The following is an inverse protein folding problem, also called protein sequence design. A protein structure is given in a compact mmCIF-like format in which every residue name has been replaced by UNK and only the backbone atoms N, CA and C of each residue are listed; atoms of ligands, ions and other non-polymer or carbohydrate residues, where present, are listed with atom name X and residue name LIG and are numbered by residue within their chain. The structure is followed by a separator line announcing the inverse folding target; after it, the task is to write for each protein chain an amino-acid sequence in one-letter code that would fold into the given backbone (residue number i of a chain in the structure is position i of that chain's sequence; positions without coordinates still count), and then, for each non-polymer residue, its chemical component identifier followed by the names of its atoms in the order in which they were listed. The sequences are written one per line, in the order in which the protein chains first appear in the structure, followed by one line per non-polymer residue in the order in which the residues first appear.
data_IF_091660563329
#
_entry.id   IF_091660563329
#
_cell.length_a   1.000
_cell.length_b   1.000
_cell.length_c   1.000
_cell.angle_alpha   90.00
_cell.angle_beta   90.00
_cell.angle_gamma   90.00
#
_symmetry.space_group_name_H-M   'P 1'
#
loop_
_entity.id
_entity.type
_entity.pdbx_description
1 polymer ?
#
# COMPACT_ATOMS: atom_id res chain seq x y z
N UNK A 1 -7.15 -7.32 26.04
CA UNK A 1 -8.78 -7.85 24.43
C UNK A 1 -9.52 -7.07 24.59
N UNK A 2 -10.24 -6.67 23.18
CA UNK A 2 -11.39 -6.06 23.09
C UNK A 2 -12.66 -6.79 23.76
N UNK A 3 -13.22 -6.17 24.71
CA UNK A 3 -14.43 -6.95 25.65
C UNK A 3 -15.61 -6.47 24.78
N UNK A 4 -15.79 -5.45 23.17
CA UNK A 4 -17.32 -5.44 22.85
C UNK A 4 -16.74 -5.65 21.40
N UNK A 5 -17.71 -6.44 20.72
CA UNK A 5 -17.81 -6.38 19.41
C UNK A 5 -19.15 -5.32 18.51
N UNK A 6 -18.48 -4.36 18.19
CA UNK A 6 -19.44 -4.05 17.28
C UNK A 6 -19.85 -4.51 16.03
N UNK A 7 -20.98 -4.54 15.30
CA UNK A 7 -21.19 -4.61 14.15
C UNK A 7 -21.62 -3.13 13.68
N UNK A 8 -21.28 -2.43 12.80
CA UNK A 8 -21.50 -1.44 11.93
C UNK A 8 -22.34 -1.84 11.07
N UNK A 9 -23.61 -0.99 10.49
CA UNK A 9 -24.28 -1.51 9.52
C UNK A 9 -24.18 -0.50 7.85
N UNK A 10 -23.29 1.00 8.56
CA UNK A 10 -22.94 1.76 7.57
C UNK A 10 -21.67 2.15 8.06
N UNK A 11 -21.01 3.19 7.12
CA UNK A 11 -19.64 3.61 7.31
C UNK A 11 -20.27 4.74 8.14
N UNK A 12 -21.45 5.73 8.29
CA UNK A 12 -21.87 6.26 9.02
C UNK A 12 -21.59 6.09 10.70
N UNK A 13 -21.91 4.53 10.82
CA UNK A 13 -22.51 4.01 11.84
C UNK A 13 -21.37 3.65 12.41
N UNK A 14 -19.99 3.30 11.72
CA UNK A 14 -18.80 2.76 11.81
C UNK A 14 -18.02 4.49 12.60
N UNK A 15 -17.64 5.24 11.84
CA UNK A 15 -16.87 6.54 12.26
C UNK A 15 -18.08 7.07 13.21
N UNK A 16 -19.50 7.17 13.44
CA UNK A 16 -19.94 7.80 14.69
C UNK A 16 -19.37 6.93 16.42
N UNK A 17 -19.14 5.28 15.95
CA UNK A 17 -18.79 4.81 17.05
C UNK A 17 -17.24 4.79 17.38
N UNK A 18 -16.56 5.46 16.58
CA UNK A 18 -15.17 5.27 16.66
C UNK A 18 -14.70 6.42 17.82
N UNK A 19 -13.81 5.71 18.76
CA UNK A 19 -13.24 6.90 20.18
C UNK A 19 -11.67 6.17 20.12
N UNK A 20 -11.03 6.73 21.31
CA UNK A 20 -9.50 6.39 21.58
C UNK A 20 -9.50 5.10 21.79
N UNK A 21 -10.13 4.07 22.19
CA UNK A 21 -10.67 2.99 22.65
C UNK A 21 -10.94 2.11 21.63
N UNK A 22 -11.41 2.64 20.32
CA UNK A 22 -12.05 1.72 19.38
C UNK A 22 -11.37 1.60 18.05
N UNK A 23 -11.51 0.23 17.87
CA UNK A 23 -10.51 0.01 16.38
C UNK A 23 -11.62 -0.83 15.40
N UNK A 24 -11.23 -0.04 14.29
CA UNK A 24 -12.44 -0.82 13.37
C UNK A 24 -10.88 -2.24 12.73
N UNK A 25 -12.30 -3.21 12.58
CA UNK A 25 -12.18 -4.39 11.99
C UNK A 25 -12.64 -4.37 10.65
N UNK A 26 -11.41 -4.49 9.47
CA UNK A 26 -12.35 -5.54 8.27
C UNK A 26 -12.21 -6.48 8.13
N UNK A 27 -10.83 -7.56 7.57
CA UNK A 27 -10.33 -8.57 6.90
C UNK A 27 -9.84 -9.49 8.28
N UNK A 28 -9.51 -8.45 9.31
CA UNK A 28 -8.86 -8.91 10.44
C UNK A 28 -7.28 -9.52 10.44
N UNK A 29 -7.01 -9.29 9.17
CA UNK A 29 -5.54 -9.91 8.92
C UNK A 29 -4.34 -9.32 9.70
N UNK A 30 -4.53 -7.83 9.90
CA UNK A 30 -3.58 -6.75 11.01
C UNK A 30 -4.05 -7.08 12.38
N UNK A 31 -5.48 -6.55 12.48
CA UNK A 31 -5.85 -6.84 14.22
C UNK A 31 -5.81 -7.89 15.12
N UNK A 32 -5.88 -9.50 14.44
CA UNK A 32 -5.48 -10.73 14.86
C UNK A 32 -4.32 -11.12 14.66
N UNK A 33 -3.00 -10.04 14.25
CA UNK A 33 -1.81 -10.56 14.26
C UNK A 33 -1.15 -10.68 15.75
N UNK A 34 -0.30 -11.41 15.73
CA UNK A 34 0.22 -11.93 17.15
C UNK A 34 1.30 -10.57 17.19
N UNK A 35 0.80 -9.94 18.23
CA UNK A 35 1.88 -8.84 19.01
C UNK A 35 1.16 -7.44 18.20
N UNK A 36 -0.20 -7.74 17.47
CA UNK A 36 -0.80 -6.27 17.28
C UNK A 36 -1.07 -5.43 18.33
N UNK A 37 -0.52 -4.18 18.91
CA UNK A 37 -0.77 -3.16 19.49
C UNK A 37 -2.23 -2.68 19.54
N UNK A 38 -2.86 -2.50 18.42
CA UNK A 38 -4.17 -2.13 18.22
C UNK A 38 -5.27 -2.85 18.78
N UNK A 39 -4.87 -4.36 18.28
CA UNK A 39 -5.91 -5.42 19.19
C UNK A 39 -5.50 -5.43 20.78
N UNK A 40 -4.58 -5.50 21.58
CA UNK A 40 -4.13 -5.03 22.86
C UNK A 40 -4.51 -3.88 23.12
N UNK A 41 -4.23 -2.89 22.78
CA UNK A 41 -5.05 -1.81 23.68
C UNK A 41 -6.64 -1.12 23.35
N UNK A 42 -7.50 -1.63 22.10
CA UNK A 42 -8.76 -1.99 21.99
C UNK A 42 -9.97 -2.51 23.40
N UNK A 43 -11.06 -1.68 23.50
CA UNK A 43 -12.09 -1.86 24.29
C UNK A 43 -12.94 -2.27 23.47
N UNK A 44 -13.21 -2.07 22.01
CA UNK A 44 -14.27 -1.99 21.07
C UNK A 44 -13.63 -2.39 19.86
N UNK A 45 -13.82 -3.52 19.26
CA UNK A 45 -13.76 -3.93 17.53
C UNK A 45 -14.97 -3.72 16.93
N UNK A 46 -15.03 -2.15 16.25
CA UNK A 46 -15.95 -1.86 15.20
C UNK A 46 -15.80 -2.80 13.84
N UNK A 47 -17.12 -4.01 13.60
CA UNK A 47 -16.33 -4.51 12.39
C UNK A 47 -17.41 -3.70 11.42
N UNK A 48 -16.45 -3.67 10.32
CA UNK A 48 -17.35 -3.34 8.95
C UNK A 48 -17.44 -4.40 7.79
N UNK A 49 -17.83 -5.91 8.42
CA UNK A 49 -18.17 -6.91 7.65
C UNK A 49 -19.79 -6.55 6.74
N UNK A 50 -20.31 -5.62 7.99
CA UNK A 50 -22.21 -5.47 7.50
C UNK A 50 -22.05 -4.33 6.69
N UNK A 51 -21.10 -3.36 6.82
CA UNK A 51 -21.49 -2.05 6.32
C UNK A 51 -21.72 -2.52 4.75
N UNK A 52 -22.86 -1.69 4.26
CA UNK A 52 -23.31 -1.65 2.72
C UNK A 52 -22.27 -0.50 1.98
N UNK A 53 -22.30 -1.00 0.64
CA UNK A 53 -21.11 -0.16 -0.27
C UNK A 53 -19.82 -0.10 -0.26
N UNK A 54 -19.21 -0.74 0.45
CA UNK A 54 -17.71 -0.98 0.73
C UNK A 54 -16.99 -2.03 -0.01
N UNK A 55 -18.24 -3.06 -0.86
CA UNK A 55 -17.36 -4.27 -1.15
C UNK A 55 -17.32 -4.19 -3.23
N UNK A 56 -17.53 -3.04 -3.61
CA UNK A 56 -18.10 -2.89 -4.63
C UNK A 56 -16.64 -2.31 -5.66
N UNK A 57 -16.60 -2.85 -6.87
CA UNK A 57 -15.43 -2.22 -8.03
C UNK A 57 -16.05 -1.75 -9.17
N UNK A 58 -15.91 -0.28 -9.57
CA UNK A 58 -17.06 0.04 -10.47
C UNK A 58 -15.32 0.79 -11.33
N UNK A 59 -15.76 0.67 -12.82
CA UNK A 59 -15.12 1.72 -13.68
C UNK A 59 -15.77 2.82 -14.14
N UNK A 60 -15.22 3.90 -13.41
CA UNK A 60 -15.52 5.73 -13.49
C UNK A 60 -14.99 6.24 -14.59
N UNK A 61 -14.90 6.29 -15.83
CA UNK A 61 -14.16 7.12 -17.19
C UNK A 61 -12.78 6.23 -17.45
N UNK A 62 -11.83 6.88 -16.82
CA UNK A 62 -10.29 6.58 -16.74
C UNK A 62 -9.82 6.21 -15.48
N UNK A 63 -10.70 6.15 -14.58
CA UNK A 63 -10.67 5.35 -12.93
C UNK A 63 -11.74 4.40 -12.73
N UNK A 64 -10.80 3.39 -11.29
CA UNK A 64 -11.02 2.19 -11.49
C UNK A 64 -11.59 3.15 -9.30
N UNK A 65 -12.80 2.51 -9.31
CA UNK A 65 -13.28 2.89 -8.10
C UNK A 65 -13.47 1.69 -7.08
N UNK A 66 -12.64 1.17 -5.89
CA UNK A 66 -12.63 0.52 -5.25
C UNK A 66 -12.91 0.07 -3.93
N UNK A 67 -14.10 -0.63 -3.63
CA UNK A 67 -14.52 -0.26 -2.24
C UNK A 67 -13.53 -0.56 -1.04
N UNK A 68 -13.30 -0.24 0.22
CA UNK A 68 -12.30 -0.53 0.89
C UNK A 68 -12.40 -1.63 1.67
N UNK A 69 -13.59 -2.62 1.39
CA UNK A 69 -13.81 -3.96 1.85
C UNK A 69 -13.53 -4.74 0.84
N UNK A 70 -12.74 -4.48 -0.35
CA UNK A 70 -12.84 -5.80 -1.03
C UNK A 70 -11.34 -6.24 -0.61
N UNK A 71 -11.77 -7.08 -1.04
CA UNK A 71 -10.59 -8.61 -0.12
C UNK A 71 -9.39 -8.43 -1.22
N UNK A 72 -8.11 -8.21 -1.36
CA UNK A 72 -7.14 -8.92 -2.42
C UNK A 72 -7.93 -9.97 -3.51
N UNK A 73 -8.57 -10.88 -3.00
CA UNK A 73 -8.42 -11.78 -3.76
C UNK A 73 -9.85 -11.90 -4.72
N UNK A 74 -10.89 -10.69 -4.16
CA UNK A 74 -12.03 -9.94 -5.22
C UNK A 74 -10.89 -8.87 -6.08
N UNK A 75 -10.26 -8.29 -5.97
CA UNK A 75 -9.48 -7.66 -6.68
C UNK A 75 -8.64 -8.29 -7.59
N UNK A 76 -8.22 -9.65 -7.18
CA UNK A 76 -7.12 -10.76 -8.63
C UNK A 76 -8.10 -11.41 -9.22
N UNK A 77 -9.66 -11.15 -8.83
CA UNK A 77 -10.68 -12.10 -9.83
C UNK A 77 -11.83 -10.98 -10.44
N UNK A 78 -11.46 -9.83 -10.44
CA UNK A 78 -12.45 -8.89 -10.58
C UNK A 78 -12.10 -8.39 -12.24
N UNK A 79 -12.58 -8.65 -13.27
CA UNK A 79 -12.30 -8.11 -14.28
C UNK A 79 -12.20 -6.59 -14.60
N UNK A 80 -12.82 -5.85 -13.63
CA UNK A 80 -12.87 -4.39 -13.77
C UNK A 80 -11.40 -3.82 -13.33
N UNK A 81 -10.85 -4.83 -12.26
CA UNK A 81 -9.34 -4.20 -11.78
C UNK A 81 -8.19 -4.12 -12.80
N UNK A 82 -7.16 -2.93 -12.51
CA UNK A 82 -6.49 -2.61 -12.54
C UNK A 82 -5.42 -4.17 -13.09
N UNK A 83 -4.64 -4.58 -14.01
CA UNK A 83 -4.02 -5.80 -14.10
C UNK A 83 -2.95 -5.37 -13.03
N UNK A 84 -1.69 -4.32 -13.05
CA UNK A 84 -1.07 -3.73 -11.91
C UNK A 84 -1.71 -3.84 -10.45
N UNK A 85 -2.69 -3.69 -10.31
CA UNK A 85 -3.47 -3.64 -8.90
C UNK A 85 -3.42 -4.97 -8.78
N UNK A 86 -3.70 -5.81 -9.63
CA UNK A 86 -3.82 -7.64 -9.63
C UNK A 86 -2.63 -7.95 -9.19
N UNK A 87 -1.45 -7.87 -10.14
CA UNK A 87 -0.25 -8.20 -9.24
C UNK A 87 0.22 -7.94 -8.20
N UNK A 88 0.22 -6.54 -7.88
CA UNK A 88 0.46 -6.23 -6.56
C UNK A 88 -0.28 -7.13 -5.63
N UNK A 89 -1.46 -7.56 -5.49
CA UNK A 89 -2.25 -8.05 -4.59
C UNK A 89 -2.01 -9.24 -4.48
N UNK A 90 -1.59 -10.36 -5.93
CA UNK A 90 -0.34 -11.52 -5.46
C UNK A 90 0.43 -11.36 -5.02
N UNK A 91 1.56 -10.48 -4.55
CA UNK A 91 2.55 -10.73 -3.78
C UNK A 91 2.29 -11.10 -2.16
N UNK A 92 0.92 -11.01 -1.72
CA UNK A 92 0.32 -11.95 -0.47
C UNK A 92 0.02 -13.09 -1.53
N UNK A 93 0.48 -14.18 -1.67
CA UNK A 93 1.00 -15.39 -2.10
C UNK A 93 -0.19 -16.72 -1.37
N UNK A 94 -0.17 -16.11 0.04
CA UNK A 94 -1.63 -17.27 0.56
C UNK A 94 -2.70 -16.74 0.07
N UNK A 95 -3.65 -17.35 -0.93
CA UNK A 95 -5.02 -17.02 -1.08
C UNK A 95 -6.22 -17.13 0.45
N UNK A 96 -5.91 -17.74 0.94
CA UNK A 96 -6.40 -17.84 2.20
C UNK A 96 -6.79 -16.37 3.20
N UNK A 97 -5.16 -15.57 2.79
CA UNK A 97 -5.11 -14.71 3.52
C UNK A 97 -5.49 -13.44 2.37
N UNK A 98 -5.23 -14.10 1.29
CA UNK A 98 -6.20 -12.77 0.17
C UNK A 98 -7.41 -12.56 0.57
N UNK A 99 -8.36 -13.48 0.64
CA UNK A 99 -9.78 -13.99 1.21
C UNK A 99 -10.18 -13.01 2.12
N UNK A 100 -9.01 -12.61 3.06
CA UNK A 100 -9.61 -11.68 4.33
C UNK A 100 -8.57 -10.65 4.16
N UNK A 101 -7.61 -10.15 3.98
CA UNK A 101 -6.82 -8.87 3.46
C UNK A 101 -7.82 -8.05 3.09
N UNK A 102 -8.37 -6.90 3.42
CA UNK A 102 -8.87 -5.67 2.66
C UNK A 102 -7.99 -5.23 1.91
N UNK A 103 -8.32 -4.18 0.86
CA UNK A 103 -7.33 -3.08 0.24
C UNK A 103 -7.61 -1.73 1.54
N UNK A 104 -8.02 -1.38 1.60
CA UNK A 104 -8.83 -0.33 3.07
C UNK A 104 -7.90 -0.79 3.97
N UNK A 105 -7.80 -1.89 4.54
CA UNK A 105 -7.45 -2.37 6.04
C UNK A 105 -5.76 -2.46 5.51
N UNK A 106 -5.33 -2.70 4.30
CA UNK A 106 -4.19 -2.78 4.15
C UNK A 106 -3.40 -1.23 4.32
N UNK A 107 -4.32 -0.59 3.86
CA UNK A 107 -3.68 0.78 3.45
C UNK A 107 -3.71 1.60 5.28
N UNK A 108 -4.78 1.18 5.93
CA UNK A 108 -5.06 1.53 7.27
C UNK A 108 -3.53 1.19 8.28
N UNK A 109 -3.19 -0.20 8.21
CA UNK A 109 -2.32 -0.66 8.61
C UNK A 109 -1.13 0.13 8.95
N UNK A 110 -0.66 1.09 7.45
CA UNK A 110 0.50 1.69 6.85
C UNK A 110 1.56 0.78 7.04
N UNK A 111 2.04 -0.45 6.74
CA UNK A 111 3.05 -1.25 7.24
C UNK A 111 4.52 -1.23 5.94
N UNK A 112 5.46 -1.28 7.36
CA UNK A 112 6.46 -0.96 6.06
C UNK A 112 6.94 -2.20 5.52
N UNK A 113 5.70 -3.37 5.26
CA UNK A 113 6.24 -4.82 4.41
C UNK A 113 5.04 -4.71 3.43
N UNK A 114 3.63 -3.48 2.97
CA UNK A 114 3.09 -3.25 2.42
C UNK A 114 3.71 -4.18 1.08
N UNK A 115 2.32 -4.65 0.61
CA UNK A 115 1.76 -4.98 -1.26
C UNK A 115 1.52 -3.65 -1.63
N UNK A 116 0.46 -3.10 -1.36
CA UNK A 116 -0.31 -2.30 -1.66
C UNK A 116 0.30 -0.99 -1.74
N UNK A 117 0.61 -0.62 -0.48
CA UNK A 117 1.12 1.28 -0.86
C UNK A 117 2.12 1.47 -1.49
N UNK A 118 3.35 1.06 -2.05
CA UNK A 118 4.16 1.18 -3.38
C UNK A 118 3.09 1.78 -4.44
N UNK A 119 2.59 0.28 -4.93
CA UNK A 119 2.17 0.94 -6.05
C UNK A 119 0.43 1.93 -6.30
N UNK A 120 -0.26 2.35 -4.96
CA UNK A 120 -1.09 2.67 -4.76
C UNK A 120 -0.01 4.41 -4.39
N UNK A 121 0.79 4.72 -4.23
CA UNK A 121 1.58 5.73 -4.16
C UNK A 121 2.17 6.17 -5.67
N UNK A 122 2.54 5.55 -6.35
CA UNK A 122 3.25 5.29 -7.36
C UNK A 122 2.35 5.81 -8.85
N UNK A 123 1.05 5.50 -8.54
CA UNK A 123 0.13 5.37 -9.45
C UNK A 123 -1.05 7.28 -9.16
N UNK A 124 -0.39 7.59 -7.80
CA UNK A 124 -1.25 8.98 -7.47
C UNK A 124 -2.40 8.71 -6.68
N UNK A 125 -2.91 7.24 -6.08
CA UNK A 125 -4.29 6.92 -5.81
C UNK A 125 -4.70 7.96 -4.74
N UNK A 126 -5.72 8.21 -4.83
CA UNK A 126 -6.97 8.79 -4.29
C UNK A 126 -7.89 8.12 -3.42
N UNK A 127 -8.00 8.12 -2.29
CA UNK A 127 -8.82 7.71 -0.91
C UNK A 127 -10.16 8.61 -0.92
N UNK A 128 -11.12 7.83 -0.99
CA UNK A 128 -12.93 8.84 -0.54
C UNK A 128 -12.51 8.11 1.17
N UNK A 129 -12.47 9.13 1.96
CA UNK A 129 -12.57 8.85 3.89
C UNK A 129 -13.77 9.55 4.46
N UNK A 130 -14.30 8.79 5.20
CA UNK A 130 -15.11 9.32 5.78
C UNK A 130 -14.71 9.87 7.52
N UNK A 131 -15.09 10.78 8.14
CA UNK A 131 -14.84 11.56 9.08
C UNK A 131 -15.98 11.93 9.75
N UNK A 132 -15.89 12.15 10.95
CA UNK A 132 -17.17 12.72 11.84
C UNK A 132 -18.05 13.90 11.29
N UNK A 133 -17.18 14.62 10.47
CA UNK A 133 -17.49 15.93 9.85
C UNK A 133 -17.90 15.97 8.33
N UNK A 134 -17.98 14.44 7.54
CA UNK A 134 -18.13 14.21 6.83
C UNK A 134 -17.62 13.31 5.51
N UNK A 135 -17.75 13.39 4.14
CA UNK A 135 -16.85 12.46 3.43
C UNK A 135 -15.96 13.47 3.12
N UNK A 136 -14.75 13.34 2.56
CA UNK A 136 -13.52 13.86 1.46
C UNK A 136 -13.06 12.90 0.74
N UNK A 137 -12.59 13.22 -0.25
CA UNK A 137 -11.32 12.73 -1.47
C UNK A 137 -10.07 13.12 -0.83
N UNK A 138 -9.31 12.56 -0.27
CA UNK A 138 -7.36 13.02 -0.22
C UNK A 138 -6.60 12.16 -0.64
N UNK A 139 -5.14 12.43 -1.11
CA UNK A 139 -4.24 11.49 -1.76
C UNK A 139 -4.00 10.38 -1.02
N UNK A 140 -3.53 9.14 -1.36
CA UNK A 140 -3.14 8.45 -0.55
C UNK A 140 -1.85 9.09 0.48
N UNK A 141 -1.42 10.03 0.02
CA UNK A 141 -0.66 10.67 1.02
C UNK A 141 -0.47 11.39 1.79
N UNK A 142 -1.63 12.12 1.68
CA UNK A 142 -2.27 13.36 2.67
C UNK A 142 -3.25 12.09 3.85
N UNK A 143 -3.43 10.91 3.30
CA UNK A 143 -3.93 10.26 4.78
C UNK A 143 -3.12 9.35 5.13
N UNK A 144 -1.99 9.78 4.75
CA UNK A 144 -0.89 8.54 5.77
C UNK A 144 -0.56 9.32 6.90
N UNK A 145 -0.60 11.08 6.29
CA UNK A 145 0.37 12.24 7.31
C UNK A 145 -0.73 12.65 7.70
N UNK A 146 -2.46 12.81 7.70
CA UNK A 146 -3.20 12.67 8.44
C UNK A 146 -3.64 11.71 9.73
N UNK A 147 -2.74 10.15 9.21
CA UNK A 147 -3.22 8.96 10.13
C UNK A 147 -2.15 8.93 11.46
N UNK A 148 -1.21 9.54 10.73
CA UNK A 148 -0.10 9.50 11.47
C UNK A 148 -0.11 10.48 12.41
N UNK A 149 -0.92 11.76 12.11
CA UNK A 149 -1.37 12.82 12.85
C UNK A 149 -2.77 12.17 14.23
N UNK A 150 -2.58 11.21 14.02
CA UNK A 150 -4.35 10.24 15.09
C UNK A 150 -5.08 10.72 14.50
N UNK A 151 -5.35 11.00 13.53
CA UNK A 151 -7.03 11.28 12.93
C UNK A 151 -7.86 10.45 12.92
N UNK A 152 -9.03 10.16 13.26
CA UNK A 152 -10.31 9.69 12.99
C UNK A 152 -10.71 9.41 11.64
N UNK A 153 -10.23 8.30 10.94
CA UNK A 153 -10.78 8.20 9.71
C UNK A 153 -11.42 6.83 9.13
N UNK A 154 -12.05 6.72 8.43
CA UNK A 154 -12.62 5.23 7.81
C UNK A 154 -12.28 5.79 6.25
N UNK A 155 -11.72 4.65 5.67
CA UNK A 155 -11.29 4.11 4.20
C UNK A 155 -12.73 3.68 3.63
N UNK A 156 -13.29 4.75 2.80
CA UNK A 156 -14.42 4.28 1.82
C UNK A 156 -13.80 3.30 0.73
N UNK A 157 -13.43 4.30 -0.25
CA UNK A 157 -13.08 3.27 -1.35
C UNK A 157 -11.71 4.27 -1.60
N UNK A 158 -11.32 3.40 -2.56
CA UNK A 158 -9.55 3.62 -3.26
C UNK A 158 -9.62 4.19 -4.75
N UNK A 159 -9.19 5.11 -5.14
CA UNK A 159 -9.85 5.29 -6.74
C UNK A 159 -8.43 5.25 -7.19
N UNK A 160 -8.04 4.60 -8.51
CA UNK A 160 -7.08 4.62 -9.25
C UNK A 160 -7.20 4.59 -10.34
N UNK A 161 -5.96 5.02 -11.33
CA UNK A 161 -6.18 5.53 -12.99
C UNK A 161 -6.37 4.11 -13.30
N UNK A 162 -6.96 4.01 -14.72
CA UNK A 162 -7.36 2.37 -14.94
C UNK A 162 -6.46 2.03 -15.92
N UNK A 163 -5.88 3.10 -16.49
CA UNK A 163 -4.82 2.31 -17.94
C UNK A 163 -3.68 3.58 -17.66
N UNK A 164 -2.49 2.96 -17.02
CA UNK A 164 -0.97 3.53 -16.72
C UNK A 164 -0.39 2.63 -16.76
N UNK A 165 0.98 2.57 -17.59
CA UNK A 165 1.95 1.27 -17.21
C UNK A 165 2.65 1.69 -15.85
N UNK A 166 2.26 0.35 -14.90
CA UNK A 166 3.21 0.45 -14.35
C UNK A 166 3.71 -1.42 -13.80
N UNK A 167 5.05 -1.07 -13.55
CA UNK A 167 5.66 -2.54 -12.93
C UNK A 167 6.07 -2.41 -11.54
N UNK A 168 6.12 -3.52 -10.57
CA UNK A 168 5.97 -3.80 -9.14
C UNK A 168 7.31 -5.00 -9.35
N UNK A 169 7.85 -5.43 -7.86
CA UNK A 169 8.92 -6.32 -7.98
C UNK A 169 8.76 -6.19 -6.23
N UNK A 170 8.63 -7.50 -5.45
CA UNK A 170 8.97 -7.94 -4.47
C UNK A 170 10.24 -9.00 -4.15
N UNK A 171 10.24 -8.75 -2.63
CA UNK A 171 12.03 -9.18 -2.58
C UNK A 171 11.33 -9.88 -1.26
N UNK A 172 11.21 -11.16 -1.01
CA UNK A 172 11.16 -12.22 0.32
C UNK A 172 12.04 -13.21 0.34
N UNK A 173 12.08 -13.69 1.61
CA UNK A 173 13.05 -15.03 1.85
C UNK A 173 12.47 -16.40 1.03
N UNK A 174 10.84 -15.84 1.47
CA UNK A 174 9.92 -16.95 0.89
C UNK A 174 8.69 -16.48 0.46
N UNK A 175 7.91 -17.36 -0.88
CA UNK A 175 6.84 -16.76 -0.96
C UNK A 175 5.87 -16.33 -0.02
N UNK A 176 5.90 -16.63 1.12
CA UNK A 176 4.93 -16.59 2.06
C UNK A 176 5.32 -15.59 3.82
N UNK A 177 6.65 -15.15 3.20
CA UNK A 177 7.53 -14.43 4.22
C UNK A 177 7.02 -12.96 4.15
N UNK A 178 7.19 -12.25 4.93
CA UNK A 178 7.15 -10.56 4.96
C UNK A 178 8.44 -10.01 3.81
N UNK A 179 7.45 -9.25 3.32
CA UNK A 179 8.68 -8.34 2.57
C UNK A 179 10.33 -7.89 3.04
N UNK A 180 11.28 -7.78 2.11
CA UNK A 180 12.35 -7.18 2.50
C UNK A 180 11.93 -6.01 1.93
N UNK A 181 11.54 -5.90 0.68
CA UNK A 181 11.35 -4.53 -0.39
C UNK A 181 10.20 -5.07 -0.92
N UNK A 182 9.47 -4.46 -1.28
CA UNK A 182 8.41 -4.02 -2.45
C UNK A 182 8.55 -2.76 -2.79
N UNK A 183 9.02 -2.56 -4.01
CA UNK A 183 9.02 -1.78 -5.20
C UNK A 183 7.95 -1.40 -6.27
N UNK A 184 7.37 -0.35 -6.58
CA UNK A 184 6.28 -0.08 -7.42
C UNK A 184 6.75 1.05 -8.29
N UNK A 185 7.14 1.37 -9.79
CA UNK A 185 6.70 2.28 -10.43
C UNK A 185 6.00 2.51 -11.21
N UNK A 186 5.47 3.78 -11.59
CA UNK A 186 4.52 4.20 -12.69
C UNK A 186 4.91 4.87 -13.45
N UNK A 187 4.06 5.26 -14.79
CA UNK A 187 4.73 6.06 -15.96
C UNK A 187 3.39 6.99 -15.71
N UNK A 188 3.67 8.30 -14.73
CA UNK A 188 2.77 9.06 -14.97
C UNK A 188 3.10 10.48 -16.07
N UNK A 189 2.06 11.37 -15.86
CA UNK A 189 2.26 12.98 -16.91
C UNK A 189 3.85 13.51 -16.37
N UNK A 190 3.97 13.45 -15.50
CA UNK A 190 5.06 13.89 -14.77
C UNK A 190 6.72 13.39 -14.93
N UNK A 191 6.56 11.92 -15.40
CA UNK A 191 7.50 11.46 -15.60
C UNK A 191 7.39 9.61 -14.66
N UNK A 192 8.67 9.47 -14.28
CA UNK A 192 8.60 8.12 -13.34
C UNK A 192 8.21 8.56 -12.26
N UNK A 193 7.47 8.09 -11.44
CA UNK A 193 7.12 7.63 -9.90
C UNK A 193 7.63 6.42 -9.49
N UNK A 194 8.05 6.56 -8.45
CA UNK A 194 9.00 5.37 -7.29
C UNK A 194 8.83 5.11 -6.00
N UNK A 195 8.14 4.47 -5.95
CA UNK A 195 7.91 4.17 -4.62
C UNK A 195 8.42 2.75 -3.64
N UNK A 196 8.56 2.89 -2.72
CA UNK A 196 8.69 1.21 -1.80
C UNK A 196 8.63 1.37 -0.48
N UNK A 197 8.06 -0.17 0.14
CA UNK A 197 8.34 -0.29 1.34
C UNK A 197 9.33 -1.25 1.35
N UNK A 198 10.10 -0.69 2.50
CA UNK A 198 10.96 -1.19 2.96
C UNK A 198 10.74 -1.85 4.19
N UNK A 199 11.54 -2.89 4.45
CA UNK A 199 11.45 -3.64 5.80
C UNK A 199 12.04 -2.64 7.05
N UNK A 200 11.44 -2.23 8.00
CA UNK A 200 11.96 -1.71 8.99
C UNK A 200 12.63 -0.22 8.55
N UNK A 201 11.95 0.28 7.41
CA UNK A 201 12.54 1.48 7.14
C UNK A 201 11.28 2.57 6.32
N UNK A 202 9.92 2.01 6.30
CA UNK A 202 9.08 2.40 5.97
C UNK A 202 8.90 2.52 4.71
N UNK A 203 7.10 3.13 4.47
CA UNK A 203 6.94 3.65 2.81
C UNK A 203 8.18 4.53 2.57
N UNK A 204 9.14 4.48 1.19
CA UNK A 204 9.76 5.71 0.89
C UNK A 204 9.74 5.72 -0.54
N UNK A 205 9.39 7.49 -0.87
CA UNK A 205 9.77 8.16 -2.22
C UNK A 205 10.89 8.40 -2.69
N UNK A 206 11.49 7.98 -3.79
CA UNK A 206 12.78 7.97 -4.45
C UNK A 206 13.18 8.93 -5.26
N UNK A 207 12.34 10.22 -5.10
CA UNK A 207 12.16 11.06 -6.07
C UNK A 207 13.87 11.35 -6.71
N UNK A 208 14.98 11.67 -6.06
CA UNK A 208 16.31 11.30 -6.36
C UNK A 208 17.04 10.53 -7.28
N UNK A 209 16.25 9.45 -7.64
CA UNK A 209 16.38 8.44 -8.65
C UNK A 209 15.26 8.99 -9.88
N UNK A 210 13.87 9.23 -9.18
CA UNK A 210 12.82 10.14 -10.54
C UNK A 210 14.01 10.79 -11.26
N UNK A 211 14.15 11.42 -10.34
CA UNK A 211 14.63 12.99 -11.49
C UNK A 211 16.05 12.42 -12.29
N UNK A 212 17.06 11.58 -12.04
CA UNK A 212 17.75 10.98 -12.02
C UNK A 212 17.71 10.52 -13.43
N UNK A 213 16.99 9.62 -13.65
CA UNK A 213 16.33 8.90 -14.76
C UNK A 213 15.23 9.84 -15.91
N UNK A 214 14.78 10.93 -15.29
CA UNK A 214 14.75 12.53 -16.25
C UNK A 214 15.36 13.05 -16.74
N UNK A 215 16.32 13.07 -15.69
CA UNK A 215 17.96 14.05 -16.76
C UNK A 215 18.35 12.80 -17.98
N UNK A 216 18.45 11.62 -17.66
CA UNK A 216 19.46 10.77 -18.33
C UNK A 216 18.39 9.54 -18.81
N UNK A 217 18.09 8.98 -19.65
CA UNK A 217 17.88 7.95 -19.97
C UNK A 217 18.47 6.80 -20.31
N UNK A 218 19.64 7.19 -20.09
CA UNK A 218 20.72 6.13 -20.52
C UNK A 218 21.10 5.68 -18.75
N UNK A 219 21.10 6.20 -17.94
CA UNK A 219 21.48 5.89 -16.88
C UNK A 219 21.70 4.31 -16.53
N UNK A 220 23.02 4.26 -16.32
CA UNK A 220 23.44 2.58 -15.63
C UNK A 220 22.82 2.00 -14.33
N UNK A 221 22.66 0.90 -14.57
CA UNK A 221 22.74 -0.19 -13.30
C UNK A 221 23.41 0.66 -12.22
N UNK A 222 24.42 -0.05 -12.49
CA UNK A 222 25.38 0.34 -11.71
C UNK A 222 25.76 1.66 -10.99
N UNK A 223 25.28 3.02 -11.63
CA UNK A 223 25.35 4.71 -11.74
C UNK A 223 23.86 4.26 -10.24
N UNK A 224 22.98 3.71 -10.85
CA UNK A 224 22.21 3.92 -9.66
C UNK A 224 22.11 3.17 -8.17
N UNK A 225 22.60 1.99 -8.46
CA UNK A 225 23.00 1.17 -7.23
C UNK A 225 24.02 2.40 -5.82
N UNK A 226 25.53 2.55 -6.88
CA UNK A 226 25.98 3.33 -6.21
C UNK A 226 25.00 4.88 -5.53
N UNK A 227 24.34 5.53 -6.16
CA UNK A 227 23.80 6.76 -5.70
C UNK A 227 22.80 6.39 -4.63
N UNK A 228 21.71 5.04 -4.43
CA UNK A 228 21.32 4.15 -2.99
C UNK A 228 22.61 4.29 -2.20
N UNK A 229 23.61 3.43 -2.36
CA UNK A 229 24.92 3.01 -1.66
C UNK A 229 25.16 4.21 -1.01
N UNK A 230 25.27 5.34 -1.55
CA UNK A 230 25.88 6.62 -0.58
C UNK A 230 24.99 7.42 -0.06
N UNK A 231 23.46 7.06 -0.08
CA UNK A 231 22.04 7.86 0.06
C UNK A 231 22.52 8.32 1.59
N UNK A 232 22.84 9.23 2.27
CA UNK A 232 22.49 9.34 3.52
C UNK A 232 20.96 9.38 4.49
N UNK A 233 20.54 10.15 3.63
CA UNK A 233 18.76 9.98 4.24
C UNK A 233 17.79 8.70 3.90
N UNK A 234 18.78 7.62 3.87
CA UNK A 234 17.70 6.72 3.40
C UNK A 234 18.03 5.67 4.86
N UNK A 235 17.62 5.57 5.60
CA UNK A 235 17.61 5.50 7.13
C UNK A 235 16.74 3.09 6.88
N UNK A 236 17.89 2.95 6.66
CA UNK A 236 17.48 1.02 6.42
C UNK A 236 18.79 0.93 7.43
N UNK A 237 18.81 -0.22 7.90
CA UNK A 237 19.43 -1.15 9.21
C UNK A 237 19.75 -2.37 8.83
N UNK A 238 20.51 -3.20 9.44
CA UNK A 238 21.18 -4.23 9.63
C UNK A 238 19.68 -4.95 10.61
N UNK A 239 19.03 -5.93 10.24
CA UNK A 239 17.87 -6.88 10.87
C UNK A 239 18.17 -8.00 10.43
N UNK A 240 17.02 -8.91 10.56
CA UNK A 240 16.46 -10.93 10.11
C UNK A 240 16.25 -10.61 9.16
N UNK A 241 16.09 -9.84 7.92
CA UNK A 241 15.41 -9.79 6.57
C UNK A 241 16.64 -9.58 5.86
N UNK A 242 17.73 -9.05 6.39
CA UNK A 242 18.97 -8.28 5.37
C UNK A 242 19.71 -7.67 6.43
N UNK A 243 20.96 -7.24 5.57
CA UNK A 243 21.94 -6.09 5.95
C UNK A 243 21.65 -4.81 5.18
N UNK A 244 21.79 -3.42 6.05
CA UNK A 244 21.73 -2.11 5.41
C UNK A 244 21.99 -1.89 3.83
N UNK A 245 23.25 -3.02 3.77
CA UNK A 245 24.36 -2.72 2.34
C UNK A 245 23.03 -3.85 1.31
N UNK A 246 22.47 -4.81 1.86
CA UNK A 246 21.48 -5.94 1.10
C UNK A 246 20.72 -5.29 0.79
N UNK A 247 19.61 -4.55 1.83
CA UNK A 247 18.94 -3.58 1.28
C UNK A 247 18.89 -2.70 0.32
N UNK A 248 20.15 -1.70 0.58
CA UNK A 248 20.28 -0.87 -0.33
C UNK A 248 20.46 -0.99 -1.71
N UNK A 249 21.36 -2.24 -2.27
CA UNK A 249 21.19 -3.07 -3.25
C UNK A 249 20.36 -3.19 -3.96
N UNK A 250 19.23 -3.88 -3.48
CA UNK A 250 17.89 -4.51 -3.49
C UNK A 250 16.93 -3.08 -4.46
N UNK A 251 17.10 -2.05 -3.67
CA UNK A 251 16.63 -0.72 -3.94
C UNK A 251 17.15 0.14 -4.97
N UNK A 252 18.34 -0.41 -5.44
CA UNK A 252 19.14 0.07 -6.55
C UNK A 252 18.78 -0.96 -7.85
N UNK A 253 19.27 -2.24 -7.58
CA UNK A 253 18.79 -2.61 -8.81
C UNK A 253 17.11 -2.31 -9.21
N UNK A 254 16.44 -2.52 -8.02
CA UNK A 254 14.75 -2.75 -8.47
C UNK A 254 14.46 -1.66 -9.22
N UNK A 255 14.78 -0.35 -8.63
CA UNK A 255 14.94 0.73 -9.47
C UNK A 255 14.77 0.94 -11.09
N UNK A 256 16.24 0.31 -10.96
CA UNK A 256 16.54 -0.26 -12.57
C UNK A 256 15.78 -1.04 -13.48
N UNK A 257 15.52 -2.05 -12.76
CA UNK A 257 14.77 -3.05 -13.54
C UNK A 257 13.25 -2.59 -14.11
N UNK A 258 13.05 -1.56 -12.99
CA UNK A 258 11.24 -1.12 -12.56
C UNK A 258 11.02 -0.12 -14.41
N UNK A 259 12.37 0.90 -14.09
CA UNK A 259 12.37 1.87 -15.12
C UNK A 259 12.88 1.08 -16.54
N UNK A 260 13.58 -0.13 -16.68
CA UNK A 260 13.78 -0.43 -17.78
C UNK A 260 12.65 -1.15 -18.97
N UNK A 261 11.91 -1.93 -17.61
CA UNK A 261 10.30 -2.36 -18.00
C UNK A 261 9.51 -1.64 -18.40
N UNK A 262 9.00 -0.50 -17.40
CA UNK A 262 8.29 0.73 -18.02
C UNK A 262 8.96 1.22 -19.43
N UNK A 263 10.21 1.32 -19.97
CA UNK A 263 10.70 2.24 -21.06
C UNK A 263 10.67 1.11 -22.26
N UNK A 264 10.19 -0.65 -21.74
CA UNK A 264 10.30 -1.61 -23.01
C UNK A 264 11.88 -1.81 -23.17
N UNK A 265 12.63 -2.09 -22.73
CA UNK A 265 13.97 -2.57 -22.31
C UNK A 265 13.37 -3.94 -21.94
N UNK A 266 14.18 -4.69 -22.87
CA UNK A 266 14.35 -6.07 -22.15
C UNK A 266 15.90 -6.59 -21.31
N UNK A 267 15.40 -7.01 -20.27
CA UNK A 267 16.26 -6.66 -18.74
C UNK A 267 17.01 -8.57 -19.06
#
# INVERSE_FOLDING_TARGET
MATQLLMAKSPEEAIGAKNASAVFIAGGTEVNRLGSDAAAAAETLISLKKCTGLNDIKVEGDKVCIGAMCTFQQIVESEKAPAYLKEAALFMASRTKRNMATIGGNIAALRDDSYMLPVLFAVHAELEVLRAGGAEKMSAYSYMEAAEAGGDMLITAVIVPKDIKVASKRYANTAQSHAVLTMSAAMTDEGISLYGAVKNAGLLHFCDIEKKFRENLETGEDEIIEMVRVCTGLETADDMFGSDAYKRYLIGVTAFDLHSKLAGKEV
#
